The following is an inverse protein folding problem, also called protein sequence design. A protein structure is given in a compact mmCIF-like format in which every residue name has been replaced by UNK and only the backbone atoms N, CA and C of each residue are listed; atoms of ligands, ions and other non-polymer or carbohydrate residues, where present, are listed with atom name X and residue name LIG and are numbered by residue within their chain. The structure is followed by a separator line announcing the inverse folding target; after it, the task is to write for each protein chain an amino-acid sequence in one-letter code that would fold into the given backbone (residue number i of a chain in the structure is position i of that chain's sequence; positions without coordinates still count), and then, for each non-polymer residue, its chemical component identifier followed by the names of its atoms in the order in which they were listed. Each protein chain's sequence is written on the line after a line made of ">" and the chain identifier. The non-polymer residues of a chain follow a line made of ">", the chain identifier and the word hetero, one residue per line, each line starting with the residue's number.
data_IF_210810321316
#
_entry.id   IF_210810321316
#
_cell.length_a   1.000
_cell.length_b   1.000
_cell.length_c   1.000
_cell.angle_alpha   90.00
_cell.angle_beta   90.00
_cell.angle_gamma   90.00
#
_symmetry.space_group_name_H-M   'P 1'
#
loop_
_entity.id
_entity.type
_entity.pdbx_description
1 polymer ?
#
# COMPACT_ATOMS: atom_id res chain seq x y z
N UNK A 1 -5.31 -3.80 10.07
CA UNK A 1 -5.26 -3.94 8.36
C UNK A 1 -3.51 -5.13 8.28
N UNK A 2 -3.36 -5.95 7.32
CA UNK A 2 -2.64 -7.20 7.42
C UNK A 2 -1.66 -6.15 6.68
N UNK A 3 -0.42 -6.47 7.12
CA UNK A 3 1.23 -5.94 7.33
C UNK A 3 1.03 -5.52 5.38
N UNK A 4 1.43 -6.93 4.19
CA UNK A 4 1.50 -6.86 3.23
C UNK A 4 0.71 -6.26 2.26
N UNK A 5 -0.31 -6.13 2.17
CA UNK A 5 -1.48 -5.44 1.88
C UNK A 5 -1.55 -4.06 1.97
N UNK A 6 -1.06 -3.83 3.34
CA UNK A 6 -1.33 -2.24 3.63
C UNK A 6 0.43 -1.54 3.27
N UNK A 7 1.18 -2.49 3.19
CA UNK A 7 2.50 -2.23 2.55
C UNK A 7 2.41 -1.80 0.92
N UNK A 8 1.61 -2.43 0.04
CA UNK A 8 1.39 -2.47 -0.93
C UNK A 8 0.57 -0.94 -1.53
N UNK A 9 -0.60 -0.86 -0.29
CA UNK A 9 -1.45 0.23 -0.73
C UNK A 9 -1.23 1.13 -0.59
N UNK A 10 -0.08 1.74 0.97
CA UNK A 10 0.53 2.70 1.23
C UNK A 10 1.97 3.31 -0.02
N UNK A 11 2.45 2.20 -0.31
CA UNK A 11 3.22 2.46 -1.89
C UNK A 11 2.43 3.60 -2.83
N UNK A 12 1.49 2.32 -2.93
CA UNK A 12 0.55 3.46 -4.17
C UNK A 12 0.22 4.73 -3.75
N UNK A 13 -0.63 4.70 -2.56
CA UNK A 13 -1.34 6.03 -2.10
C UNK A 13 -0.15 6.95 -2.44
N UNK A 14 1.28 7.03 -1.52
CA UNK A 14 2.38 7.95 -1.85
C UNK A 14 2.17 8.09 -3.01
N UNK A 15 2.61 7.44 -4.68
CA UNK A 15 3.05 7.86 -5.30
C UNK A 15 1.87 8.33 -6.04
N UNK A 16 0.81 7.74 -5.64
CA UNK A 16 -0.47 9.04 -6.44
C UNK A 16 -0.70 10.14 -6.19
N UNK A 17 -0.66 10.52 -4.34
CA UNK A 17 -0.30 11.84 -4.12
C UNK A 17 0.99 12.66 -4.10
N UNK A 18 2.10 11.84 -4.50
CA UNK A 18 3.01 12.77 -5.37
C UNK A 18 2.72 13.23 -6.53
N UNK A 19 2.32 11.96 -7.49
CA UNK A 19 1.82 12.77 -8.42
C UNK A 19 0.80 13.90 -8.92
N UNK A 20 -0.31 13.57 -8.46
CA UNK A 20 -1.58 14.63 -7.94
C UNK A 20 -0.90 16.20 -7.16
N UNK A 21 0.25 16.06 -6.52
CA UNK A 21 0.43 17.07 -5.90
C UNK A 21 1.70 17.98 -6.61
N UNK A 22 2.20 17.24 -7.72
CA UNK A 22 3.25 17.82 -8.47
C UNK A 22 3.04 17.78 -9.63
N UNK A 23 1.75 17.36 -10.74
CA UNK A 23 1.65 17.25 -11.65
C UNK A 23 0.13 17.66 -12.18
N UNK A 24 -0.07 18.41 -13.06
CA UNK A 24 -1.64 19.30 -13.23
C UNK A 24 -2.56 18.43 -14.16
N UNK A 25 -2.76 17.19 -13.71
CA UNK A 25 -3.35 16.05 -14.17
C UNK A 25 -4.84 15.41 -13.66
N UNK A 26 -5.41 15.16 -14.18
CA UNK A 26 -6.92 15.10 -13.84
C UNK A 26 -6.41 13.35 -13.09
N UNK A 27 -7.65 13.16 -11.85
CA UNK A 27 -7.70 12.41 -11.51
C UNK A 27 -7.53 11.04 -11.71
N UNK A 28 -8.22 10.62 -13.09
CA UNK A 28 -8.18 9.11 -13.56
C UNK A 28 -6.81 8.92 -14.31
N UNK A 29 -6.13 10.34 -14.82
CA UNK A 29 -4.98 9.94 -15.23
C UNK A 29 -3.99 9.95 -14.34
N UNK A 30 -4.14 10.41 -13.35
CA UNK A 30 -3.16 9.60 -12.22
C UNK A 30 -3.16 8.76 -11.55
N UNK A 31 -4.14 8.32 -11.51
CA UNK A 31 -4.93 6.78 -11.06
C UNK A 31 -4.10 5.71 -11.83
N UNK A 32 -3.99 6.04 -13.08
CA UNK A 32 -3.09 5.31 -14.13
C UNK A 32 -2.36 4.92 -14.12
N UNK A 33 -1.22 6.12 -14.16
CA UNK A 33 0.17 6.62 -13.76
C UNK A 33 0.58 6.13 -12.81
N UNK A 34 -0.04 6.80 -11.59
CA UNK A 34 0.17 5.67 -10.42
C UNK A 34 0.11 4.24 -10.39
N UNK A 35 -0.60 3.81 -10.70
CA UNK A 35 -0.95 1.95 -10.73
C UNK A 35 0.12 1.63 -11.59
N UNK A 36 0.51 2.58 -12.78
CA UNK A 36 1.37 1.83 -13.30
C UNK A 36 3.07 1.93 -12.87
N UNK A 37 3.05 2.68 -12.01
CA UNK A 37 4.78 3.36 -11.58
C UNK A 37 4.80 2.00 -10.56
N UNK A 38 3.19 1.67 -9.97
CA UNK A 38 3.44 0.67 -8.63
C UNK A 38 3.70 -0.51 -9.59
N UNK A 39 2.81 -0.80 -10.25
CA UNK A 39 3.46 -2.13 -11.20
C UNK A 39 4.71 -2.50 -11.53
N UNK A 40 5.64 -1.01 -12.06
CA UNK A 40 6.79 -0.97 -12.24
C UNK A 40 7.50 -1.21 -11.00
N UNK A 41 7.11 -1.29 -9.72
CA UNK A 41 8.49 -1.08 -8.54
C UNK A 41 7.79 -2.66 -8.47
N UNK A 42 6.68 -3.12 -8.61
CA UNK A 42 6.56 -4.79 -7.92
C UNK A 42 7.66 -5.40 -9.08
N UNK A 43 7.35 -5.13 -10.45
CA UNK A 43 7.89 -6.04 -11.07
C UNK A 43 9.95 -6.00 -10.93
N UNK A 44 10.56 -4.74 -10.99
CA UNK A 44 11.59 -4.26 -10.53
C UNK A 44 12.27 -5.20 -9.88
N UNK A 45 11.47 -5.54 -8.43
CA UNK A 45 11.55 -5.62 -7.23
C UNK A 45 11.44 -7.09 -7.22
N UNK A 46 11.19 -7.82 -7.83
CA UNK A 46 10.17 -9.44 -7.87
C UNK A 46 9.26 -9.42 -6.85
N UNK A 47 8.56 -8.52 -6.71
CA UNK A 47 7.52 -8.69 -6.01
C UNK A 47 6.32 -9.04 -5.95
N UNK A 48 5.33 -9.91 -5.51
CA UNK A 48 3.90 -10.22 -5.54
C UNK A 48 3.41 -9.22 -5.96
N UNK A 49 2.53 -9.44 -6.83
CA UNK A 49 1.11 -8.14 -7.41
C UNK A 49 0.18 -8.66 -5.94
N UNK A 50 0.20 -7.69 -5.09
CA UNK A 50 -1.24 -7.94 -3.98
C UNK A 50 -2.14 -6.79 -4.41
N UNK A 51 -1.74 -5.60 -4.82
CA UNK A 51 -2.86 -4.50 -4.97
C UNK A 51 -3.05 -4.58 -6.79
N UNK A 52 -4.16 -4.86 -7.02
CA UNK A 52 -5.32 -4.84 -8.28
C UNK A 52 -5.81 -3.66 -8.76
N UNK A 53 -5.68 -3.16 -9.90
CA UNK A 53 -6.14 -1.53 -10.42
C UNK A 53 -7.62 -1.24 -9.80
N UNK A 54 -8.47 -1.86 -9.41
CA UNK A 54 -9.72 -1.77 -8.84
C UNK A 54 -9.45 -1.43 -7.58
N UNK A 55 -8.52 -2.36 -6.65
CA UNK A 55 -8.53 -1.69 -5.05
C UNK A 55 -7.82 -0.59 -4.95
N UNK A 56 -7.08 -0.12 -5.73
CA UNK A 56 -6.09 0.90 -5.87
C UNK A 56 -6.46 2.03 -6.15
N UNK A 57 -8.09 2.03 -7.42
CA UNK A 57 -9.20 3.23 -7.23
C UNK A 57 -9.98 3.51 -5.99
N UNK A 58 -10.38 2.17 -5.47
CA UNK A 58 -11.31 1.88 -4.41
C UNK A 58 -10.32 2.82 -3.12
N UNK A 59 -9.11 2.43 -2.74
CA UNK A 59 -8.16 2.97 -1.73
C UNK A 59 -8.04 4.56 -2.06
N UNK A 60 -8.15 5.42 -3.27
CA UNK A 60 -8.45 6.72 -3.40
C UNK A 60 -9.45 7.17 -2.76
N UNK A 61 -10.56 6.31 -2.71
CA UNK A 61 -12.32 6.99 -2.70
C UNK A 61 -12.06 6.38 -0.98
N UNK A 62 -11.51 6.20 -0.53
CA UNK A 62 -11.32 5.50 0.98
C UNK A 62 -10.50 6.96 1.68
N UNK A 63 -9.44 7.47 1.03
CA UNK A 63 -8.87 8.07 1.40
C UNK A 63 -9.81 9.63 1.26
N UNK A 64 -10.32 10.05 0.10
CA UNK A 64 -11.34 10.90 -0.37
C UNK A 64 -12.31 11.10 0.74
N UNK A 65 -12.90 9.80 1.11
CA UNK A 65 -13.81 10.01 2.07
C UNK A 65 -13.42 9.95 3.42
N UNK A 66 -12.08 10.12 3.78
CA UNK A 66 -11.07 10.18 5.14
C UNK A 66 -11.49 9.33 5.82
N UNK A 67 -11.93 8.15 5.54
CA UNK A 67 -11.71 6.58 6.19
C UNK A 67 -10.62 6.04 6.71
N UNK A 68 -9.60 6.69 5.52
CA UNK A 68 -8.17 6.20 5.48
C UNK A 68 -7.33 7.55 6.11
N UNK A 69 -6.32 7.86 6.38
CA UNK A 69 -5.09 8.50 6.21
C UNK A 69 -3.77 8.05 6.53
N UNK A 70 -2.78 9.04 6.20
CA UNK A 70 -1.41 8.85 6.09
C UNK A 70 -0.86 9.09 7.48
N UNK A 71 -0.21 8.72 8.28
CA UNK A 71 0.74 8.87 8.80
C UNK A 71 2.17 7.98 8.96
N UNK A 72 3.38 8.78 9.34
CA UNK A 72 4.71 8.33 9.18
C UNK A 72 4.73 7.62 10.61
N UNK A 73 6.08 6.68 10.23
CA UNK A 73 5.93 5.42 10.90
C UNK A 73 7.29 6.10 12.16
N UNK A 74 7.07 5.91 13.47
CA UNK A 74 7.84 6.51 14.84
C UNK A 74 9.20 5.73 14.42
N UNK A 75 9.88 4.92 13.84
CA UNK A 75 10.96 4.22 13.79
C UNK A 75 11.57 4.67 12.01
N UNK A 76 11.15 4.36 10.85
CA UNK A 76 11.59 4.41 9.33
C UNK A 76 11.47 5.68 9.62
N UNK A 77 10.07 6.51 9.47
CA UNK A 77 9.66 8.21 8.75
C UNK A 77 8.76 7.68 8.05
N UNK A 78 9.31 6.41 7.58
CA UNK A 78 7.59 6.27 6.21
C UNK A 78 6.22 6.59 6.26
N UNK A 79 5.95 6.84 5.27
CA UNK A 79 3.97 7.40 5.54
C UNK A 79 3.23 5.88 5.01
N UNK A 80 2.55 5.65 5.96
CA UNK A 80 1.47 4.37 6.01
C UNK A 80 0.19 4.44 6.15
N UNK A 81 -0.57 3.72 5.42
CA UNK A 81 -2.42 4.18 5.48
C UNK A 81 -2.21 3.47 6.50
N UNK A 82 -3.47 4.61 7.62
CA UNK A 82 -4.17 3.92 9.09
C UNK A 82 -5.73 4.29 9.08
N UNK A 83 -6.29 4.08 9.33
CA UNK A 83 -7.81 4.11 9.63
C UNK A 83 -8.05 5.32 10.16
N UNK A 84 -8.99 6.54 9.86
CA UNK A 84 -8.57 8.18 10.62
C UNK A 84 -9.11 7.97 11.92
N UNK A 85 -9.70 7.15 12.28
CA UNK A 85 -10.65 6.92 13.60
C UNK A 85 -9.64 6.08 15.34
N UNK A 86 -8.74 5.74 14.15
CA UNK A 86 -7.36 4.97 15.62
C UNK A 86 -6.47 6.00 15.81
N UNK A 87 -6.09 5.78 17.36
CA UNK A 87 -4.78 6.79 17.69
C UNK A 87 -3.36 6.16 16.83
N UNK A 88 -3.02 7.43 16.08
CA UNK A 88 -1.79 7.30 15.54
C UNK A 88 -0.69 7.59 16.10
N UNK A 89 -0.34 8.34 17.41
CA UNK A 89 0.83 8.87 18.04
C UNK A 89 2.19 7.57 18.09
N UNK A 90 1.95 6.71 18.14
CA UNK A 90 2.84 5.97 18.17
C UNK A 90 2.86 4.60 17.33
N UNK A 91 2.21 5.39 16.06
CA UNK A 91 1.90 4.33 14.75
C UNK A 91 3.70 2.94 14.21
N UNK A 92 3.51 2.26 14.34
CA UNK A 92 4.72 1.28 13.96
C UNK A 92 4.44 0.87 12.76
N UNK A 93 5.20 1.29 11.55
CA UNK A 93 4.98 0.32 10.11
C UNK A 93 5.52 -1.72 10.52
N UNK A 94 4.21 -2.67 9.31
CA UNK A 94 4.44 -3.78 9.17
C UNK A 94 5.96 -4.21 9.53
N UNK A 95 6.80 -3.67 8.49
CA UNK A 95 8.32 -3.61 8.18
C UNK A 95 9.35 -3.39 9.51
N UNK A 96 8.84 -2.20 10.35
CA UNK A 96 9.51 -2.24 11.29
C UNK A 96 9.31 -2.81 12.99
N UNK A 97 7.63 -3.71 12.24
CA UNK A 97 7.66 -4.56 13.41
C UNK A 97 6.99 -5.75 12.73
N UNK A 98 7.95 -6.46 12.08
CA UNK A 98 7.49 -7.80 11.17
C UNK A 98 6.77 -8.64 11.68
N UNK A 99 5.58 -9.18 11.38
CA UNK A 99 4.67 -10.26 12.10
C UNK A 99 5.21 -11.25 12.08
N UNK A 100 4.98 -12.44 12.81
CA UNK A 100 5.44 -14.13 13.48
C UNK A 100 5.29 -14.58 11.80
N UNK A 101 3.67 -14.14 10.74
CA UNK A 101 3.44 -14.99 9.96
C UNK A 101 3.92 -14.32 8.30
N UNK A 102 4.48 -13.00 8.38
CA UNK A 102 5.21 -12.80 7.38
C UNK A 102 5.63 -13.98 6.50
N UNK A 103 5.68 -14.27 4.89
CA UNK A 103 5.91 -15.09 4.66
C UNK A 103 5.75 -16.91 4.76
N UNK A 104 4.72 -16.79 5.62
CA UNK A 104 3.77 -18.18 5.66
C UNK A 104 3.16 -18.52 5.09
N UNK A 105 2.31 -17.40 4.42
CA UNK A 105 1.20 -17.76 3.61
C UNK A 105 1.69 -18.31 1.84
N UNK A 106 3.18 -17.99 2.02
CA UNK A 106 3.67 -18.46 0.43
C UNK A 106 4.66 -20.02 0.60
N UNK A 107 4.46 -20.34 2.08
CA UNK A 107 4.61 -21.82 1.55
C UNK A 107 3.49 -22.67 1.87
N UNK A 108 2.39 -22.42 2.79
CA UNK A 108 1.07 -22.99 2.43
C UNK A 108 0.64 -23.20 0.73
N UNK A 109 0.44 -22.14 0.49
CA UNK A 109 0.36 -21.56 -1.17
C UNK A 109 1.10 -22.69 -2.51
N UNK A 110 2.18 -22.95 -1.79
CA UNK A 110 3.25 -23.68 -2.47
C UNK A 110 3.03 -25.47 -1.89
N UNK A 111 2.82 -25.47 -0.91
CA UNK A 111 2.16 -26.83 -0.89
C UNK A 111 0.94 -27.60 -1.16
N UNK A 112 0.10 -26.39 -1.16
CA UNK A 112 -1.30 -26.61 -1.59
C UNK A 112 -1.23 -26.90 -3.59
N UNK A 113 -0.38 -26.83 -4.34
CA UNK A 113 0.21 -26.57 -5.67
C UNK A 113 0.42 -27.81 -5.76
N UNK A 114 1.13 -28.35 -5.13
CA UNK A 114 1.74 -29.91 -5.01
C UNK A 114 0.61 -31.09 -4.95
N UNK A 115 0.03 -30.49 -4.65
CA UNK A 115 -1.43 -31.57 -4.24
C UNK A 115 -2.79 -31.62 -4.99
#
# INVERSE_FOLDING_TARGET
>A
MSWQPNMHSSLFINIYNFITTHADINSIDALIKGYKLYLEHIEANKLEQVLSLTRAWTLIRFVESEVLCITPCVKCGGEFLVHSLDIHSNHICGLCNIPSRAGKTKKAAAESRLH
#
